data_IF_871960892991
#
_entry.id   IF_871960892991
#
_cell.length_a   1.000
_cell.length_b   1.000
_cell.length_c   1.000
_cell.angle_alpha   90.00
_cell.angle_beta   90.00
_cell.angle_gamma   90.00
#
_symmetry.space_group_name_H-M   'P 1'
#
loop_
_entity.id
_entity.type
_entity.pdbx_description
1 polymer ?
#
# COMPACT_ATOMS: atom_id res chain seq x y z
N UNK A 1 55.37 -12.98 7.13
CA UNK A 1 54.38 -13.57 6.19
C UNK A 1 53.11 -13.94 7.18
N UNK A 2 52.18 -12.45 7.30
CA UNK A 2 51.06 -12.86 7.50
C UNK A 2 49.78 -12.80 6.96
N UNK A 3 49.33 -14.11 6.71
CA UNK A 3 48.05 -14.34 6.42
C UNK A 3 46.82 -13.76 7.08
N UNK A 4 46.57 -12.71 7.07
CA UNK A 4 45.51 -11.70 7.48
C UNK A 4 44.17 -12.81 6.40
N UNK A 5 43.30 -13.77 6.91
CA UNK A 5 42.25 -14.27 6.19
C UNK A 5 40.83 -12.88 5.98
N UNK A 6 40.71 -12.67 5.35
CA UNK A 6 39.68 -11.30 4.47
C UNK A 6 38.63 -11.71 5.44
N UNK A 7 38.25 -11.60 6.72
CA UNK A 7 36.93 -12.12 7.26
C UNK A 7 35.36 -10.97 6.10
N UNK A 8 34.93 -11.99 5.65
CA UNK A 8 34.18 -12.09 4.73
C UNK A 8 32.79 -10.90 5.43
N UNK A 9 32.05 -9.75 4.82
CA UNK A 9 31.05 -8.72 5.56
C UNK A 9 29.86 -10.21 6.26
N UNK A 10 30.07 -9.96 7.74
CA UNK A 10 29.19 -10.50 8.18
C UNK A 10 27.79 -9.81 7.99
N UNK A 11 26.73 -9.95 8.01
CA UNK A 11 25.77 -9.57 7.44
C UNK A 11 25.13 -8.59 8.73
N UNK A 12 25.54 -7.18 9.02
CA UNK A 12 24.91 -6.42 9.72
C UNK A 12 22.95 -6.29 10.21
N UNK A 13 23.23 -6.88 11.22
CA UNK A 13 21.84 -7.38 11.56
C UNK A 13 21.89 -5.67 12.43
N UNK A 14 21.07 -4.73 12.26
CA UNK A 14 20.42 -3.56 13.11
C UNK A 14 19.79 -3.55 13.47
N UNK A 15 19.64 -3.52 14.58
CA UNK A 15 18.66 -3.57 15.99
C UNK A 15 18.11 -2.02 15.65
N UNK A 16 17.03 -1.66 14.92
CA UNK A 16 17.14 0.37 15.54
C UNK A 16 15.85 0.43 16.33
N UNK A 17 16.08 1.07 17.22
CA UNK A 17 15.55 1.24 18.23
C UNK A 17 15.55 2.96 18.90
N UNK A 18 14.31 3.22 18.13
CA UNK A 18 13.41 4.72 18.37
C UNK A 18 14.31 5.75 18.12
N UNK A 19 15.47 6.08 16.76
CA UNK A 19 15.49 7.61 16.45
C UNK A 19 14.82 7.84 15.02
N UNK A 20 14.18 8.64 14.78
CA UNK A 20 13.93 9.32 13.47
C UNK A 20 14.80 10.00 12.40
N UNK A 21 15.23 8.61 12.02
CA UNK A 21 16.08 8.93 10.58
C UNK A 21 16.03 7.80 10.07
N UNK A 22 16.74 8.31 8.15
CA UNK A 22 16.67 6.77 7.31
C UNK A 22 17.74 5.87 7.86
N UNK A 23 17.12 4.64 8.03
CA UNK A 23 17.99 3.34 8.35
C UNK A 23 18.20 2.78 6.55
N UNK A 24 19.67 2.68 6.60
CA UNK A 24 19.83 1.65 5.70
C UNK A 24 21.10 0.35 5.98
N UNK A 25 20.47 -0.54 5.93
CA UNK A 25 21.11 -2.03 5.90
C UNK A 25 20.58 -3.33 5.41
N UNK A 26 21.77 -4.53 5.31
CA UNK A 26 20.78 -5.48 4.62
C UNK A 26 19.89 -5.92 5.21
N UNK A 27 19.78 -6.34 6.36
CA UNK A 27 18.48 -6.99 6.99
C UNK A 27 18.32 -5.84 8.57
N UNK A 28 17.13 -5.44 8.35
CA UNK A 28 16.62 -4.15 9.61
C UNK A 28 15.71 -5.07 10.44
N UNK A 29 15.75 -4.85 11.85
CA UNK A 29 14.27 -5.15 12.65
C UNK A 29 13.88 -4.44 13.76
N UNK A 30 12.71 -4.22 13.44
CA UNK A 30 11.80 -3.33 14.32
C UNK A 30 11.25 -3.79 15.45
N UNK A 31 11.46 -3.44 16.74
CA UNK A 31 10.85 -4.33 18.07
C UNK A 31 10.00 -2.56 18.68
N UNK A 32 9.17 -2.28 18.30
CA UNK A 32 8.42 -0.83 18.50
C UNK A 32 9.19 -0.17 17.94
N UNK A 33 8.33 1.51 18.02
CA UNK A 33 8.68 2.66 17.78
C UNK A 33 8.67 3.11 16.94
N UNK A 34 8.98 4.43 16.29
CA UNK A 34 8.64 5.22 14.82
C UNK A 34 9.80 5.69 14.32
N UNK A 35 9.89 5.19 12.45
CA UNK A 35 11.17 5.90 12.01
C UNK A 35 10.87 6.30 10.72
N UNK A 36 11.55 7.13 10.40
CA UNK A 36 10.60 7.79 8.71
C UNK A 36 11.03 7.28 7.62
N UNK A 37 11.98 6.33 7.58
CA UNK A 37 12.67 5.82 6.15
C UNK A 37 13.46 4.92 6.77
N UNK A 38 13.36 3.36 6.04
CA UNK A 38 14.07 2.53 6.08
C UNK A 38 14.40 1.77 4.56
N UNK A 39 15.45 1.28 4.29
CA UNK A 39 15.99 0.69 2.94
C UNK A 39 17.07 -0.09 2.76
N UNK A 40 16.15 -1.52 3.07
CA UNK A 40 16.80 -2.49 3.33
C UNK A 40 16.53 -3.53 2.45
N UNK A 41 17.59 -5.22 2.21
CA UNK A 41 17.04 -6.38 1.46
C UNK A 41 15.55 -7.15 2.30
N UNK A 42 16.00 -6.81 3.45
CA UNK A 42 14.44 -7.92 4.47
C UNK A 42 14.54 -6.49 5.30
N UNK A 43 12.96 -6.36 5.86
CA UNK A 43 12.93 -5.46 6.93
C UNK A 43 11.55 -6.05 7.62
N UNK A 44 11.95 -6.44 8.94
CA UNK A 44 10.87 -7.20 9.82
C UNK A 44 10.58 -6.04 10.61
N UNK A 45 9.39 -6.12 11.08
CA UNK A 45 8.63 -4.85 11.80
C UNK A 45 7.48 -6.06 12.70
N UNK A 46 7.92 -5.79 14.40
CA UNK A 46 7.48 -6.58 15.14
C UNK A 46 7.13 -5.58 16.14
N UNK A 47 6.01 -4.32 15.90
CA UNK A 47 4.96 -3.54 15.97
C UNK A 47 5.42 -2.23 16.23
N UNK A 48 5.42 -1.27 16.18
CA UNK A 48 5.70 0.73 15.87
C UNK A 48 5.09 0.74 14.35
N UNK A 49 5.52 1.80 13.52
CA UNK A 49 5.52 2.28 13.11
C UNK A 49 6.65 2.69 12.18
N UNK A 50 6.49 2.68 10.40
CA UNK A 50 7.46 3.09 9.77
C UNK A 50 7.00 4.29 8.72
N UNK A 51 6.96 5.17 8.60
CA UNK A 51 6.68 6.11 7.40
C UNK A 51 6.92 5.36 6.12
N UNK A 52 7.81 5.04 5.59
CA UNK A 52 8.61 4.54 4.15
C UNK A 52 9.07 2.82 4.77
N UNK A 53 8.97 2.47 3.34
CA UNK A 53 9.97 1.31 3.75
C UNK A 53 10.10 0.51 2.31
N UNK A 54 11.43 0.22 1.74
CA UNK A 54 11.86 0.33 0.61
C UNK A 54 12.86 -1.08 0.99
N UNK A 55 12.10 -2.31 0.71
CA UNK A 55 12.77 -3.81 0.81
C UNK A 55 12.78 -4.39 -0.61
N UNK A 56 13.45 -5.84 -0.65
CA UNK A 56 12.61 -7.30 -1.21
C UNK A 56 11.70 -7.42 -0.73
N UNK A 57 12.27 -7.86 0.32
CA UNK A 57 11.20 -8.88 1.51
C UNK A 57 10.53 -7.78 2.76
N UNK A 58 9.44 -7.39 3.18
CA UNK A 58 8.79 -6.66 4.15
C UNK A 58 7.84 -7.71 4.66
N UNK A 59 8.37 -8.10 6.19
CA UNK A 59 7.60 -8.88 7.02
C UNK A 59 7.28 -7.85 8.29
N UNK A 60 5.65 -7.81 8.29
CA UNK A 60 5.19 -7.01 8.92
C UNK A 60 3.88 -7.70 10.25
N UNK A 61 4.55 -7.68 11.07
CA UNK A 61 3.56 -8.75 12.48
C UNK A 61 2.76 -7.24 13.04
N UNK A 62 2.62 -6.51 13.64
CA UNK A 62 2.45 -5.74 14.43
C UNK A 62 2.58 -4.10 13.69
N UNK A 63 2.01 -3.34 14.16
CA UNK A 63 2.28 -2.09 13.84
C UNK A 63 1.81 -1.59 12.49
N UNK A 64 2.47 -0.47 11.79
CA UNK A 64 1.92 0.37 11.11
C UNK A 64 3.36 0.85 9.66
N UNK A 65 2.93 0.75 8.16
CA UNK A 65 3.89 1.05 7.29
C UNK A 65 2.62 2.07 6.85
N UNK A 66 3.34 3.71 6.23
CA UNK A 66 2.20 4.05 5.66
C UNK A 66 2.80 3.78 4.42
N UNK A 67 3.65 4.25 3.92
CA UNK A 67 4.11 3.51 2.47
C UNK A 67 5.09 2.27 2.15
N UNK A 68 4.89 1.07 1.82
CA UNK A 68 5.45 0.11 1.73
C UNK A 68 6.16 -0.01 0.36
N UNK A 69 6.77 -0.42 -0.14
CA UNK A 69 7.33 -1.21 -1.65
C UNK A 69 8.46 -2.16 -2.19
N UNK A 70 8.48 -3.24 -2.26
CA UNK A 70 8.94 -4.27 -2.02
C UNK A 70 8.14 -5.47 -3.10
N UNK A 71 9.35 -6.32 -3.23
CA UNK A 71 8.96 -7.48 -4.55
C UNK A 71 7.71 -8.64 -3.35
N UNK A 72 7.66 -8.51 -2.36
CA UNK A 72 7.38 -9.24 -1.40
C UNK A 72 6.83 -8.47 -0.08
N UNK A 73 5.52 -8.57 0.27
CA UNK A 73 4.88 -8.00 1.05
C UNK A 73 4.09 -8.92 1.97
N UNK A 74 4.50 -9.26 3.09
CA UNK A 74 3.98 -10.24 3.82
C UNK A 74 3.28 -9.12 5.43
N UNK A 75 1.92 -9.44 5.69
CA UNK A 75 1.53 -8.66 6.29
C UNK A 75 0.41 -9.56 7.84
N UNK A 76 0.74 -9.82 8.74
CA UNK A 76 0.54 -10.03 9.89
C UNK A 76 -0.47 -9.49 11.16
N UNK A 77 -1.43 -9.34 11.71
CA UNK A 77 -1.81 -8.40 12.38
C UNK A 77 -1.19 -7.19 12.38
N UNK A 78 -1.59 -6.01 11.36
CA UNK A 78 -0.90 -4.96 11.21
C UNK A 78 -1.51 -4.46 10.13
N UNK A 79 -1.23 -2.94 9.92
CA UNK A 79 -1.71 -1.92 8.92
C UNK A 79 -0.49 -1.62 7.91
N UNK A 80 -1.31 -1.28 6.51
CA UNK A 80 -0.44 -0.68 5.36
C UNK A 80 -1.37 0.59 4.88
N UNK A 81 -1.19 1.48 4.65
CA UNK A 81 -1.83 2.69 4.35
C UNK A 81 -1.49 2.55 2.27
N UNK A 82 -0.40 2.42 1.95
CA UNK A 82 -0.64 2.12 0.59
C UNK A 82 1.11 1.14 0.60
N UNK A 83 0.44 -0.21 -0.22
CA UNK A 83 1.33 -0.77 -0.51
C UNK A 83 1.70 -1.24 -2.08
N UNK A 84 2.49 -1.26 -3.08
CA UNK A 84 3.51 -2.04 -4.05
C UNK A 84 4.22 -2.69 -3.61
N UNK A 85 3.43 -3.79 -4.59
CA UNK A 85 4.86 -5.14 -4.29
C UNK A 85 4.63 -6.16 -5.74
N UNK A 86 5.21 -6.96 -6.13
CA UNK A 86 5.09 -8.34 -7.10
C UNK A 86 3.88 -9.05 -6.38
N UNK A 87 4.06 -9.18 -5.22
CA UNK A 87 3.26 -10.43 -4.29
C UNK A 87 2.83 -9.68 -2.83
N UNK A 88 1.43 -9.53 -2.74
CA UNK A 88 1.44 -9.12 -0.85
C UNK A 88 0.65 -10.33 -0.85
N UNK A 89 0.59 -10.73 0.51
CA UNK A 89 -0.31 -11.81 1.67
C UNK A 89 -0.67 -10.78 2.74
N UNK A 90 -1.74 -10.93 3.03
CA UNK A 90 -2.21 -10.07 4.24
C UNK A 90 -3.00 -11.08 5.22
N UNK A 91 -2.65 -11.48 6.26
CA UNK A 91 -3.05 -12.26 7.27
C UNK A 91 -3.58 -11.81 8.47
N UNK A 92 -4.88 -11.28 8.99
CA UNK A 92 -5.87 -10.50 10.12
C UNK A 92 -5.49 -9.11 10.12
N UNK A 93 -4.93 -8.37 8.59
CA UNK A 93 -4.48 -7.20 8.60
C UNK A 93 -5.28 -6.51 7.79
N UNK A 94 -5.32 -5.16 7.34
CA UNK A 94 -5.37 -4.06 6.61
C UNK A 94 -4.55 -3.58 6.10
N UNK A 95 -5.16 -3.13 4.59
CA UNK A 95 -4.13 -2.47 3.76
C UNK A 95 -5.13 -1.17 3.23
N UNK A 96 -5.08 -0.22 2.61
CA UNK A 96 -5.99 0.98 2.34
C UNK A 96 -5.73 0.87 0.99
N UNK A 97 -4.88 1.00 0.50
CA UNK A 97 -4.59 0.80 -0.97
C UNK A 97 -3.48 -0.51 -1.45
N UNK A 98 -3.44 -1.32 -2.15
CA UNK A 98 -2.26 -2.11 -2.59
C UNK A 98 -2.55 -2.12 -4.23
N UNK A 99 -0.84 -1.79 -5.00
CA UNK A 99 -1.27 -1.88 -5.96
C UNK A 99 0.10 -3.52 -6.30
N UNK A 100 -0.13 -4.60 -7.05
CA UNK A 100 0.26 -5.48 -6.70
C UNK A 100 -0.06 -6.53 -8.37
N UNK A 101 1.41 -7.28 -8.58
CA UNK A 101 0.74 -8.42 -9.19
C UNK A 101 -0.19 -9.51 -8.98
N UNK A 102 -0.06 -10.04 -7.59
CA UNK A 102 -0.88 -10.81 -7.07
C UNK A 102 -1.12 -10.51 -5.87
N UNK A 103 -2.23 -10.46 -5.22
CA UNK A 103 -2.65 -10.16 -3.95
C UNK A 103 -3.43 -11.38 -3.07
N UNK A 104 -2.82 -11.95 -2.03
CA UNK A 104 -3.74 -12.76 -1.23
C UNK A 104 -4.42 -12.54 0.23
N UNK A 105 -5.24 -12.17 0.69
CA UNK A 105 -5.48 -11.93 1.68
C UNK A 105 -6.37 -13.27 2.30
N UNK A 106 -6.17 -13.33 4.00
CA UNK A 106 -6.47 -14.00 4.79
C UNK A 106 -7.19 -13.55 6.15
N UNK A 107 -8.11 -13.69 5.89
CA UNK A 107 -9.08 -13.31 6.82
C UNK A 107 -9.01 -11.64 7.14
N UNK A 108 -8.29 -10.87 6.05
CA UNK A 108 -7.92 -9.25 6.28
C UNK A 108 -8.60 -8.34 5.49
N UNK A 109 -8.63 -7.35 5.26
CA UNK A 109 -9.62 -6.46 4.36
C UNK A 109 -8.99 -5.42 3.46
N UNK A 110 -8.93 -4.85 2.48
CA UNK A 110 -8.46 -3.92 1.48
C UNK A 110 -9.54 -3.42 1.13
N UNK A 111 -8.81 -1.59 1.41
CA UNK A 111 -10.35 -1.01 0.61
C UNK A 111 -9.77 -0.96 -0.68
N UNK A 112 -8.89 -0.82 -1.50
CA UNK A 112 -8.18 -0.54 -3.17
C UNK A 112 -7.35 -1.39 -3.23
N UNK A 113 -7.85 -2.08 -4.37
CA UNK A 113 -6.79 -3.41 -4.92
C UNK A 113 -6.62 -2.65 -6.20
N UNK A 114 -5.31 -2.90 -7.04
CA UNK A 114 -5.09 -2.77 -8.17
C UNK A 114 -4.37 -4.06 -8.91
N UNK A 115 -4.68 -5.16 -8.78
CA UNK A 115 -3.98 -6.45 -8.94
C UNK A 115 -4.11 -7.16 -9.92
N UNK A 116 -3.18 -8.22 -10.88
CA UNK A 116 -4.30 -8.87 -12.09
C UNK A 116 -4.69 -10.11 -11.51
N UNK A 117 -4.11 -10.69 -9.61
CA UNK A 117 -4.46 -11.73 -9.32
C UNK A 117 -5.31 -11.53 -8.06
N UNK A 118 -6.43 -11.84 -7.54
CA UNK A 118 -6.39 -11.76 -5.65
C UNK A 118 -7.41 -13.07 -5.83
N UNK A 119 -6.67 -13.39 -5.14
CA UNK A 119 -6.68 -14.77 -4.06
C UNK A 119 -7.08 -14.77 -2.71
N UNK A 120 -7.69 -15.78 -1.90
CA UNK A 120 -8.36 -15.79 -0.68
C UNK A 120 -9.75 -15.27 -0.01
N UNK A 121 -9.65 -15.08 1.13
CA UNK A 121 -11.12 -14.91 1.85
C UNK A 121 -11.25 -13.13 1.85
N UNK A 122 -11.10 -12.34 0.72
CA UNK A 122 -10.83 -10.88 0.54
C UNK A 122 -11.62 -10.03 0.81
N UNK A 123 -12.35 -9.58 1.65
CA UNK A 123 -12.93 -8.39 1.62
C UNK A 123 -12.71 -7.71 0.80
N UNK A 124 -13.02 -7.32 -0.33
CA UNK A 124 -12.49 -6.25 -1.09
C UNK A 124 -13.23 -5.20 -1.62
N UNK A 125 -13.46 -3.71 -0.63
CA UNK A 125 -14.42 -3.12 -0.65
C UNK A 125 -14.84 -2.06 -2.17
N UNK A 126 -13.28 -2.26 -2.72
CA UNK A 126 -13.27 -1.72 -4.60
C UNK A 126 -12.52 -2.30 -4.87
N UNK A 127 -12.90 -2.91 -6.10
CA UNK A 127 -12.42 -3.94 -6.83
C UNK A 127 -12.12 -2.81 -8.30
N UNK A 128 -11.09 -3.29 -9.29
CA UNK A 128 -11.32 -2.33 -10.44
C UNK A 128 -12.54 -2.32 -11.46
N UNK A 129 -12.89 -3.58 -11.05
CA UNK A 129 -14.31 -3.85 -11.78
C UNK A 129 -15.35 -2.69 -11.15
N UNK A 130 -15.63 -2.85 -9.92
CA UNK A 130 -16.67 -1.93 -9.48
C UNK A 130 -16.26 -0.85 -9.54
N UNK A 131 -14.50 0.17 -9.57
CA UNK A 131 -14.76 1.53 -9.60
C UNK A 131 -14.67 2.12 -11.01
N UNK A 132 -14.84 0.69 -11.99
CA UNK A 132 -15.13 1.53 -13.58
C UNK A 132 -16.43 1.38 -13.54
N UNK A 133 -17.22 0.32 -12.99
CA UNK A 133 -18.94 0.78 -12.97
C UNK A 133 -19.38 1.85 -12.53
N UNK A 134 -18.86 2.19 -11.61
CA UNK A 134 -18.70 3.33 -10.65
C UNK A 134 -18.55 4.37 -11.13
N UNK A 135 -17.19 4.86 -11.69
CA UNK A 135 -17.11 5.80 -12.82
C UNK A 135 -18.23 6.01 -14.15
N UNK A 136 -18.40 4.84 -14.44
CA UNK A 136 -19.59 5.17 -15.67
C UNK A 136 -21.13 5.19 -15.12
N UNK A 137 -21.64 4.99 -13.87
CA UNK A 137 -22.45 5.36 -13.48
C UNK A 137 -22.60 7.08 -13.13
N UNK A 138 -21.18 7.19 -12.03
CA UNK A 138 -21.06 8.62 -12.08
C UNK A 138 -21.28 9.43 -13.08
N UNK A 139 -20.40 9.47 -14.11
CA UNK A 139 -20.73 9.75 -15.95
C UNK A 139 -21.57 10.34 -16.36
N UNK A 140 -22.50 9.33 -16.37
CA UNK A 140 -23.77 9.23 -16.89
C UNK A 140 -24.94 10.08 -16.19
N UNK A 141 -24.84 9.98 -14.91
CA UNK A 141 -25.37 10.79 -14.07
C UNK A 141 -25.13 12.05 -14.13
N UNK A 142 -24.08 12.41 -14.08
CA UNK A 142 -23.55 13.82 -14.27
C UNK A 142 -23.39 14.33 -15.68
N UNK A 143 -23.69 13.56 -16.82
CA UNK A 143 -23.73 13.91 -18.40
C UNK A 143 -25.62 14.23 -18.20
N UNK A 144 -26.52 13.30 -17.72
CA UNK A 144 -27.65 14.00 -17.78
C UNK A 144 -27.91 15.08 -16.61
N UNK A 145 -27.10 15.43 -15.57
CA UNK A 145 -28.04 16.64 -15.17
C UNK A 145 -27.07 17.97 -16.13
N UNK A 146 -25.76 17.83 -16.83
CA UNK A 146 -25.28 18.71 -17.66
C UNK A 146 -26.33 18.96 -18.83
N UNK A 147 -26.88 17.97 -19.55
CA UNK A 147 -27.94 17.74 -20.34
C UNK A 147 -29.31 18.59 -19.77
N UNK A 148 -29.67 18.28 -18.62
CA UNK A 148 -31.33 19.03 -17.90
C UNK A 148 -30.81 20.78 -18.22
N UNK A 149 -29.56 21.10 -17.28
CA UNK A 149 -29.68 22.08 -17.28
C UNK A 149 -29.21 22.66 -18.27
N UNK A 150 -28.61 22.20 -19.76
CA UNK A 150 -28.85 23.41 -21.31
C UNK A 150 -29.63 23.20 -21.29
N UNK A 151 -30.88 22.81 -21.65
CA UNK A 151 -32.37 22.72 -22.03
C UNK A 151 -33.01 23.55 -21.38
N UNK A 152 -32.81 24.60 -20.22
CA UNK A 152 -32.86 24.92 -19.48
C UNK A 152 -33.10 26.89 -19.94
N UNK A 153 -31.99 26.97 -20.79
CA UNK A 153 -31.74 28.10 -21.76
C UNK A 153 -32.43 28.93 -22.10
N UNK A 154 -33.75 28.22 -22.93
CA UNK A 154 -34.14 28.91 -24.19
C UNK A 154 -35.41 29.08 -23.88
N UNK A 155 -36.01 29.85 -23.20
CA UNK A 155 -37.06 30.17 -23.28
C UNK A 155 -37.08 31.39 -22.15
N UNK A 156 -36.80 33.09 -23.11
CA UNK A 156 -37.58 34.26 -22.96
C UNK A 156 -36.61 35.16 -23.59
N UNK A 157 -36.99 34.98 -25.19
CA UNK A 157 -36.93 36.35 -25.99
C UNK A 157 -38.48 36.69 -26.99
N UNK A 158 -39.10 36.63 -26.58
CA UNK A 158 -40.86 36.93 -27.62
C UNK A 158 -42.02 36.96 -26.66
N UNK A 159 -41.77 38.95 -26.31
CA UNK A 159 -43.13 39.51 -26.41
C UNK A 159 -42.41 40.92 -25.89
N UNK A 160 -42.41 41.51 -27.05
CA UNK A 160 -42.25 43.12 -27.10
C UNK A 160 -42.45 43.57 -28.30
N UNK A 161 -43.25 43.79 -29.28
CA UNK A 161 -43.26 44.37 -30.37
C UNK A 161 -45.02 45.63 -30.17
#
# INVERSE_FOLDING_TARGET
MNDNPTAAPEGQEQAATGEPGPVTAQNVTFDGGSVESVTAETVTVNGGNIGQANAVTINLTDGGIAQAQASTINVTDGGIALAKADSVSVTDGGVAAAMARRVEVNNGSIAFVAAGEVGGDAKVVFDLRAAIVFALVLGAVLGIIKLLMSRGCCSDDALDG
#
